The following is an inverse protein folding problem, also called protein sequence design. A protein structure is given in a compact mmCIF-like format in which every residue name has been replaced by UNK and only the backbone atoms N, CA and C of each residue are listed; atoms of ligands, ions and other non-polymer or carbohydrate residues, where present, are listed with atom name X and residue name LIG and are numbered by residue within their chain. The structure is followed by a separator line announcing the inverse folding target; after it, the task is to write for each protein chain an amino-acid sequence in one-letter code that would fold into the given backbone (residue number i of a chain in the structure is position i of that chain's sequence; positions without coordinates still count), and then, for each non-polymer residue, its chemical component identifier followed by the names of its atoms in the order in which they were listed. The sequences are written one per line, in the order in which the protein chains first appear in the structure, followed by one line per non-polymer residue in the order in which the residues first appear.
data_IF_924275557485
#
_entry.id   IF_924275557485
#
_cell.length_a   1.000
_cell.length_b   1.000
_cell.length_c   1.000
_cell.angle_alpha   90.00
_cell.angle_beta   90.00
_cell.angle_gamma   90.00
#
_symmetry.space_group_name_H-M   'P 1'
#
loop_
_entity.id
_entity.type
_entity.pdbx_description
1 polymer ?
#
# COMPACT_ATOMS: atom_id res chain seq x y z
N UNK A 1 30.03 14.38 -24.37
CA UNK A 1 30.84 13.34 -23.55
C UNK A 1 30.24 13.23 -22.28
N UNK A 2 30.37 14.41 -21.60
CA UNK A 2 30.40 14.48 -19.94
C UNK A 2 28.46 14.50 -19.59
N UNK A 3 27.64 14.66 -20.25
CA UNK A 3 26.36 14.62 -20.14
C UNK A 3 25.99 13.20 -20.56
N UNK A 4 26.23 12.49 -21.08
CA UNK A 4 25.95 10.90 -21.23
C UNK A 4 26.37 10.34 -19.81
N UNK A 5 27.60 10.51 -19.45
CA UNK A 5 28.10 9.98 -18.50
C UNK A 5 27.15 10.15 -16.96
N UNK A 6 26.81 11.38 -16.89
CA UNK A 6 26.13 11.62 -16.22
C UNK A 6 24.59 11.21 -15.66
N UNK A 7 24.70 10.95 -16.75
CA UNK A 7 22.67 10.22 -17.07
C UNK A 7 23.31 8.30 -16.91
N UNK A 8 24.11 7.80 -17.39
CA UNK A 8 24.37 6.51 -16.84
C UNK A 8 24.39 6.35 -15.33
N UNK A 9 25.49 7.46 -14.81
CA UNK A 9 25.66 7.42 -13.22
C UNK A 9 24.24 7.67 -11.97
N UNK A 10 23.14 8.21 -12.82
CA UNK A 10 21.76 8.65 -12.43
C UNK A 10 21.16 7.06 -12.65
N UNK A 11 21.23 6.22 -13.48
CA UNK A 11 20.62 4.85 -13.75
C UNK A 11 21.22 4.19 -12.82
N UNK A 12 22.22 3.84 -12.70
CA UNK A 12 22.97 3.28 -11.81
C UNK A 12 22.85 3.17 -10.01
N UNK A 13 22.59 4.74 -9.87
CA UNK A 13 21.98 4.58 -8.70
C UNK A 13 20.49 4.82 -8.55
N UNK A 14 19.62 4.50 -9.13
CA UNK A 14 18.26 4.31 -8.93
C UNK A 14 18.34 3.11 -8.92
N UNK A 15 19.08 2.03 -9.86
CA UNK A 15 18.97 0.87 -9.62
C UNK A 15 19.76 0.12 -8.56
N UNK A 16 20.75 0.69 -7.92
CA UNK A 16 21.22 0.30 -6.38
C UNK A 16 20.48 0.75 -5.06
N UNK A 17 19.59 2.06 -5.60
CA UNK A 17 18.44 2.46 -4.27
C UNK A 17 17.39 1.05 -4.80
N UNK A 18 16.72 0.70 -6.33
CA UNK A 18 16.21 -0.16 -6.06
C UNK A 18 16.13 -1.22 -5.39
N UNK A 19 17.38 -1.92 -5.55
CA UNK A 19 17.73 -3.09 -5.06
C UNK A 19 18.29 -2.92 -3.95
N UNK A 20 18.47 -1.87 -3.23
CA UNK A 20 19.23 -1.67 -1.69
C UNK A 20 17.38 -1.55 -0.82
N UNK A 21 16.58 -1.02 -1.22
CA UNK A 21 15.21 -1.14 -0.57
C UNK A 21 14.56 -3.05 -0.92
N UNK A 22 14.79 -3.07 -2.37
CA UNK A 22 14.25 -4.80 -1.98
C UNK A 22 14.59 -5.64 -1.22
N UNK A 23 15.97 -5.46 -0.90
CA UNK A 23 16.76 -6.49 -0.32
C UNK A 23 16.89 -5.93 1.63
N UNK A 24 16.37 -4.68 2.14
CA UNK A 24 15.99 -4.31 3.09
C UNK A 24 14.96 -5.24 4.19
N UNK A 25 15.37 -5.32 5.44
CA UNK A 25 14.61 -6.37 6.35
C UNK A 25 13.43 -5.52 6.06
N UNK A 26 12.94 -4.81 5.66
CA UNK A 26 11.70 -3.80 6.02
C UNK A 26 10.64 -4.61 4.56
N UNK A 27 11.43 -4.37 3.64
CA UNK A 27 10.78 -5.58 2.10
C UNK A 27 10.66 -6.69 2.59
N UNK A 28 11.54 -7.27 2.91
CA UNK A 28 11.99 -8.92 3.66
C UNK A 28 10.00 -9.11 4.46
N UNK A 29 10.25 -8.48 5.18
CA UNK A 29 9.02 -8.70 6.24
C UNK A 29 7.84 -8.32 5.54
N UNK A 30 7.23 -7.34 4.96
CA UNK A 30 6.16 -7.02 4.02
C UNK A 30 5.97 -8.48 3.44
N UNK A 31 7.15 -8.55 2.53
CA UNK A 31 6.93 -10.09 1.45
C UNK A 31 6.51 -11.11 1.96
N UNK A 32 7.28 -11.66 3.01
CA UNK A 32 6.62 -12.54 4.09
C UNK A 32 5.43 -12.56 4.44
N UNK A 33 4.59 -11.27 5.42
CA UNK A 33 3.50 -11.08 6.11
C UNK A 33 2.65 -11.44 4.95
N UNK A 34 2.58 -10.29 3.45
CA UNK A 34 2.33 -10.74 2.38
C UNK A 34 1.98 -12.36 1.95
N UNK A 35 2.74 -13.35 1.87
CA UNK A 35 2.53 -14.13 1.15
C UNK A 35 1.71 -15.20 2.59
N UNK A 36 1.89 -14.56 3.71
CA UNK A 36 1.41 -15.80 4.82
C UNK A 36 0.04 -15.31 4.68
N UNK A 37 -0.52 -14.12 4.06
CA UNK A 37 -1.93 -13.44 3.87
C UNK A 37 -2.58 -14.49 3.13
N UNK A 38 -1.77 -14.53 1.91
CA UNK A 38 -2.05 -14.81 0.33
C UNK A 38 -2.50 -16.39 0.60
N UNK A 39 -1.72 -17.37 1.28
CA UNK A 39 -2.15 -18.61 2.11
C UNK A 39 -3.22 -18.63 2.66
N UNK A 40 -3.72 -17.81 3.54
CA UNK A 40 -4.44 -17.79 4.81
C UNK A 40 -5.89 -17.58 3.88
N UNK A 41 -6.62 -18.84 3.75
CA UNK A 41 -8.15 -18.77 3.04
C UNK A 41 -8.85 -18.25 4.02
N UNK A 42 -8.71 -18.30 5.31
CA UNK A 42 -9.53 -17.28 6.28
C UNK A 42 -9.58 -15.76 6.71
N UNK A 43 -8.47 -15.29 6.37
CA UNK A 43 -8.15 -13.92 6.54
C UNK A 43 -8.75 -13.10 5.12
N UNK A 44 -8.36 -14.26 4.01
CA UNK A 44 -9.20 -13.64 1.95
C UNK A 44 -10.22 -13.40 2.25
N UNK A 45 -10.88 -14.77 2.70
CA UNK A 45 -12.62 -14.40 2.73
C UNK A 45 -12.57 -13.60 3.68
N UNK A 46 -12.58 -13.36 5.25
CA UNK A 46 -12.67 -12.13 6.16
C UNK A 46 -12.56 -10.86 5.38
N UNK A 47 -11.30 -10.62 4.64
CA UNK A 47 -11.11 -9.25 3.60
C UNK A 47 -12.00 -8.69 2.62
N UNK A 48 -12.22 -10.19 2.40
CA UNK A 48 -13.56 -10.07 0.88
C UNK A 48 -14.81 -9.39 1.29
N UNK A 49 -14.93 -10.22 2.54
CA UNK A 49 -16.70 -10.18 2.75
C UNK A 49 -16.49 -8.44 3.41
N UNK A 50 -15.60 -7.89 4.41
CA UNK A 50 -15.49 -6.69 4.31
C UNK A 50 -15.32 -5.66 3.61
N UNK A 51 -14.72 -5.85 2.18
CA UNK A 51 -14.57 -4.99 0.92
C UNK A 51 -15.85 -5.07 0.60
N UNK A 52 -16.75 -6.09 0.29
CA UNK A 52 -18.32 -6.07 -0.39
C UNK A 52 -19.07 -5.42 0.67
N UNK A 53 -19.16 -5.48 1.96
CA UNK A 53 -19.78 -4.71 2.65
C UNK A 53 -19.76 -3.31 2.95
N UNK A 54 -18.54 -2.69 2.90
CA UNK A 54 -17.77 -1.94 2.64
C UNK A 54 -18.49 -1.09 1.13
N UNK A 55 -18.72 -1.50 0.12
CA UNK A 55 -18.85 -1.29 -0.93
C UNK A 55 -20.42 -1.00 -0.85
N UNK A 56 -20.77 -2.14 -0.50
CA UNK A 56 -22.58 -2.16 -0.05
C UNK A 56 -23.27 -0.68 0.69
N UNK A 57 -22.53 -0.71 2.09
CA UNK A 57 -22.90 0.44 2.55
C UNK A 57 -22.28 1.43 1.87
N UNK A 58 -21.62 1.93 1.13
CA UNK A 58 -21.11 3.13 0.31
C UNK A 58 -22.18 3.64 -0.74
N UNK A 59 -22.92 2.45 -1.10
CA UNK A 59 -24.08 2.83 -1.71
C UNK A 59 -25.18 3.07 -1.26
N UNK A 60 -25.34 2.43 -0.36
CA UNK A 60 -26.72 2.34 0.37
C UNK A 60 -26.50 3.74 1.32
N UNK A 61 -25.49 4.25 1.71
CA UNK A 61 -25.51 5.21 2.27
C UNK A 61 -25.98 6.75 1.17
N UNK A 62 -26.29 6.52 -0.14
CA UNK A 62 -26.78 7.42 -0.88
C UNK A 62 -28.28 7.46 -0.99
N UNK A 63 -28.91 6.10 -0.20
CA UNK A 63 -30.25 5.95 -0.33
C UNK A 63 -30.91 5.87 1.02
N UNK A 64 -30.00 5.59 2.11
CA UNK A 64 -30.27 5.39 3.46
C UNK A 64 -29.37 5.43 4.40
N UNK A 65 -28.37 6.92 4.80
CA UNK A 65 -27.79 7.30 5.72
C UNK A 65 -27.88 6.90 6.76
N UNK A 66 -29.11 6.33 7.41
CA UNK A 66 -29.35 5.75 8.72
C UNK A 66 -29.25 4.37 9.20
N UNK A 67 -28.92 3.60 8.05
CA UNK A 67 -29.16 2.59 8.08
C UNK A 67 -27.70 1.82 9.32
N UNK A 68 -28.23 1.53 10.25
CA UNK A 68 -27.52 1.21 11.90
C UNK A 68 -27.45 0.30 11.83
N UNK A 69 -28.02 -1.12 10.87
CA UNK A 69 -27.96 -2.50 10.61
C UNK A 69 -26.69 -2.58 9.64
N UNK A 70 -26.27 -2.17 9.01
CA UNK A 70 -25.37 -2.09 7.43
C UNK A 70 -23.62 -1.23 8.49
N UNK A 71 -24.16 -0.22 9.22
CA UNK A 71 -23.10 0.30 10.37
C UNK A 71 -22.70 -0.55 11.11
N UNK A 72 -23.44 -1.71 11.89
CA UNK A 72 -22.60 -2.55 12.98
C UNK A 72 -22.16 -3.86 11.86
N UNK A 73 -22.86 -4.09 10.92
CA UNK A 73 -22.28 -5.25 10.37
C UNK A 73 -21.31 -4.32 9.42
N UNK A 74 -20.82 -3.89 9.02
CA UNK A 74 -19.14 -3.09 9.04
C UNK A 74 -17.94 -3.18 10.13
N UNK A 75 -18.61 -2.67 11.67
CA UNK A 75 -18.10 -2.42 12.64
C UNK A 75 -17.32 -4.02 13.17
N UNK A 76 -18.40 -4.70 13.16
CA UNK A 76 -18.18 -6.38 13.11
C UNK A 76 -17.12 -7.03 12.49
N UNK A 77 -17.14 -6.59 10.79
CA UNK A 77 -16.14 -7.36 10.37
C UNK A 77 -14.83 -6.82 10.21
N UNK A 78 -14.78 -5.32 10.44
CA UNK A 78 -13.69 -4.79 11.01
C UNK A 78 -13.33 -5.15 12.24
N UNK A 79 -13.86 -5.56 13.35
CA UNK A 79 -13.14 -5.91 14.66
C UNK A 79 -12.58 -7.44 14.32
N UNK A 80 -13.02 -7.96 14.02
CA UNK A 80 -12.83 -9.38 13.17
C UNK A 80 -11.69 -9.91 12.88
N UNK A 81 -11.42 -8.59 11.43
CA UNK A 81 -10.37 -8.28 10.65
C UNK A 81 -9.10 -7.66 11.94
N UNK A 82 -9.64 -7.02 12.38
CA UNK A 82 -8.30 -6.53 13.13
C UNK A 82 -8.02 -7.22 14.72
N UNK A 83 -8.81 -8.15 14.86
CA UNK A 83 -8.43 -9.88 15.38
C UNK A 83 -7.76 -10.68 14.94
N UNK A 84 -7.96 -10.79 13.60
CA UNK A 84 -7.44 -11.61 12.80
C UNK A 84 -5.52 -11.35 12.55
N UNK A 85 -4.63 -12.26 13.20
CA UNK A 85 -3.23 -11.90 13.63
C UNK A 85 -2.67 -12.09 12.49
N UNK A 86 -3.01 -12.92 11.13
CA UNK A 86 -2.07 -12.57 9.99
C UNK A 86 -2.61 -11.36 8.96
N UNK A 87 -3.84 -11.07 8.63
CA UNK A 87 -4.38 -9.74 8.38
C UNK A 87 -3.19 -8.68 9.19
N UNK A 88 -3.65 -8.77 10.69
CA UNK A 88 -2.35 -7.68 11.55
C UNK A 88 -1.37 -7.40 10.85
N UNK A 89 -0.45 -8.44 11.14
CA UNK A 89 0.88 -8.50 10.79
C UNK A 89 1.39 -8.33 9.62
N UNK A 90 0.26 -8.46 8.32
CA UNK A 90 0.13 -8.06 7.43
C UNK A 90 0.33 -6.82 6.76
N UNK A 91 -0.88 -5.81 7.65
CA UNK A 91 -0.94 -4.73 6.83
C UNK A 91 0.07 -3.52 8.32
N UNK A 92 0.47 -4.16 9.07
CA UNK A 92 1.40 -3.46 9.97
C UNK A 92 2.56 -3.63 9.14
N UNK A 93 2.95 -4.43 8.28
CA UNK A 93 4.41 -4.93 7.78
C UNK A 93 4.09 -3.98 6.42
N UNK A 94 3.26 -3.66 6.04
CA UNK A 94 2.40 -3.00 4.42
C UNK A 94 2.53 -1.39 4.96
N UNK A 95 2.25 -0.89 6.01
CA UNK A 95 2.56 0.06 6.43
C UNK A 95 3.33 0.64 6.96
N UNK A 96 4.22 0.08 7.66
CA UNK A 96 5.96 0.06 7.95
C UNK A 96 6.50 0.37 6.61
N UNK A 97 6.36 -0.55 5.72
CA UNK A 97 7.32 -0.31 4.18
C UNK A 97 6.54 0.83 3.38
N UNK A 98 5.58 1.36 3.47
CA UNK A 98 4.98 2.54 2.75
C UNK A 98 5.58 3.81 3.91
N UNK A 99 5.63 3.80 4.43
CA UNK A 99 6.12 4.76 5.19
C UNK A 99 7.71 4.89 5.48
N UNK A 100 8.54 4.20 4.94
CA UNK A 100 9.95 3.75 4.68
C UNK A 100 9.99 4.41 3.34
N UNK A 101 9.00 3.90 2.29
CA UNK A 101 9.25 4.46 1.26
C UNK A 101 8.97 6.10 1.11
N UNK A 102 7.93 6.54 1.79
CA UNK A 102 7.86 7.80 2.10
C UNK A 102 8.79 8.64 2.01
N UNK A 103 9.55 8.17 3.26
CA UNK A 103 10.78 8.89 4.36
C UNK A 103 11.45 8.78 3.01
N UNK A 104 12.42 7.45 2.29
CA UNK A 104 13.10 7.76 1.08
C UNK A 104 13.08 8.74 -0.15
N UNK A 105 11.46 8.85 -0.66
CA UNK A 105 10.60 9.87 -1.25
C UNK A 105 11.16 11.38 -0.65
N UNK A 106 11.15 11.41 0.65
CA UNK A 106 11.25 12.88 1.15
C UNK A 106 12.73 12.92 1.06
N UNK A 107 13.47 12.16 1.33
CA UNK A 107 15.17 12.17 1.30
C UNK A 107 15.68 12.75 -0.23
N UNK A 108 14.73 12.50 -1.13
CA UNK A 108 15.64 12.24 -2.86
C UNK A 108 14.53 13.86 -2.72
N UNK A 109 13.38 14.54 -2.40
CA UNK A 109 12.68 15.49 -2.79
C UNK A 109 13.68 16.44 -2.11
N UNK A 110 13.79 16.47 -1.00
CA UNK A 110 14.49 17.37 -0.52
C UNK A 110 16.17 18.12 -1.21
N UNK A 111 16.97 17.18 -1.80
CA UNK A 111 18.05 17.44 -2.53
C UNK A 111 17.44 18.27 -4.14
N UNK A 112 15.83 18.27 -4.68
CA UNK A 112 14.47 18.80 -5.55
C UNK A 112 14.19 19.90 -5.00
N UNK A 113 13.74 20.78 -6.51
CA UNK A 113 12.87 21.68 -5.64
C UNK A 113 11.23 20.95 -5.61
N UNK A 114 10.97 20.01 -6.32
CA UNK A 114 9.72 19.51 -6.61
C UNK A 114 9.82 18.19 -5.47
N UNK A 115 8.08 17.55 -5.28
CA UNK A 115 8.30 16.17 -5.12
C UNK A 115 8.55 15.20 -5.94
N UNK A 116 9.64 14.53 -6.18
CA UNK A 116 10.12 13.30 -6.56
C UNK A 116 9.06 12.28 -7.10
N UNK A 117 8.13 12.04 -5.87
CA UNK A 117 6.65 11.48 -6.81
C UNK A 117 5.92 11.75 -7.22
N UNK A 118 5.35 13.20 -6.90
CA UNK A 118 4.76 13.66 -8.08
C UNK A 118 4.72 13.31 -9.42
N UNK A 119 5.94 13.42 -10.17
CA UNK A 119 6.28 13.74 -10.92
C UNK A 119 7.02 11.68 -12.06
N UNK A 120 7.31 11.06 -10.68
CA UNK A 120 6.76 9.94 -11.47
C UNK A 120 6.27 8.95 -11.55
N UNK A 121 4.92 9.52 -11.17
CA UNK A 121 3.29 8.99 -11.70
C UNK A 121 3.87 8.47 -13.05
N UNK A 122 3.73 7.46 -13.45
CA UNK A 122 2.93 7.22 -14.85
C UNK A 122 2.09 8.41 -15.22
N UNK A 123 2.10 8.63 -16.42
CA UNK A 123 1.57 9.75 -17.14
C UNK A 123 0.63 8.57 -17.97
N UNK A 124 -0.06 7.72 -17.80
CA UNK A 124 -0.97 6.91 -17.88
C UNK A 124 -1.38 6.30 -17.07
N UNK A 125 -1.88 6.56 -15.69
CA UNK A 125 -3.48 5.66 -15.11
C UNK A 125 -4.11 7.12 -14.64
N UNK A 126 -4.94 7.57 -15.92
CA UNK A 126 -5.83 8.52 -15.47
C UNK A 126 -7.04 7.29 -15.19
N UNK A 127 -8.36 7.83 -14.37
CA UNK A 127 -9.60 7.34 -14.14
C UNK A 127 -9.83 5.75 -14.45
N UNK A 128 -10.17 5.08 -13.34
CA UNK A 128 -10.79 3.74 -13.66
C UNK A 128 -9.93 3.07 -14.24
N UNK A 129 -9.79 1.88 -13.55
CA UNK A 129 -9.22 0.86 -13.46
C UNK A 129 -8.58 -0.18 -12.70
#
# INVERSE_FOLDING_TARGET
METKTKAADLMIASENLGRAISGSPIAEKYRLCRKNFMNDEEAKNLYSNFMVQQREFQISQQYNPESEIEHQKIVQLQNELLTNKIFKEYIQAQNSFIDHLKEINQSISSNLVFDFASYAKPASRGCCG
#
